data_IF_861083014286
#
_entry.id   IF_861083014286
#
_cell.length_a   1.000
_cell.length_b   1.000
_cell.length_c   1.000
_cell.angle_alpha   90.00
_cell.angle_beta   90.00
_cell.angle_gamma   90.00
#
_symmetry.space_group_name_H-M   'P 1'
#
loop_
_entity.id
_entity.type
_entity.pdbx_description
1 polymer ?
#
# COMPACT_ATOMS: atom_id res chain seq x y z
N UNK A 1 3.18 0.74 -16.07
CA UNK A 1 2.14 0.51 -15.35
C UNK A 1 2.54 -0.66 -14.40
N UNK A 2 1.44 -2.06 -14.71
CA UNK A 2 1.87 -3.26 -14.72
C UNK A 2 2.81 -3.38 -13.16
N UNK A 3 3.83 -3.38 -13.97
CA UNK A 3 5.18 -4.10 -13.44
C UNK A 3 5.57 -3.15 -11.95
N UNK A 4 5.08 -1.94 -12.22
CA UNK A 4 5.79 -1.27 -11.22
C UNK A 4 4.38 -1.65 -10.12
N UNK A 5 3.23 -1.59 -10.06
CA UNK A 5 2.65 -2.31 -8.99
C UNK A 5 3.09 -3.35 -8.63
N UNK A 6 3.37 -4.37 -9.42
CA UNK A 6 3.82 -5.56 -8.99
C UNK A 6 5.35 -5.38 -8.08
N UNK A 7 6.40 -4.67 -8.64
CA UNK A 7 7.13 -4.14 -7.86
C UNK A 7 7.41 -3.64 -6.50
N UNK A 8 6.44 -2.55 -6.42
CA UNK A 8 5.90 -2.08 -4.85
C UNK A 8 5.21 -3.23 -4.29
N UNK A 9 4.20 -3.94 -4.59
CA UNK A 9 4.05 -5.02 -4.12
C UNK A 9 5.24 -5.84 -3.37
N UNK A 10 5.83 -6.30 -4.02
CA UNK A 10 7.01 -7.27 -3.46
C UNK A 10 8.39 -6.62 -2.89
N UNK A 11 8.35 -5.29 -2.85
CA UNK A 11 9.03 -4.03 -2.18
C UNK A 11 8.60 -4.09 -0.77
N UNK A 12 7.44 -3.41 -0.99
CA UNK A 12 6.93 -2.63 0.45
C UNK A 12 5.56 -3.66 1.25
N UNK A 13 4.82 -4.55 0.30
CA UNK A 13 3.56 -5.52 1.01
C UNK A 13 2.81 -5.32 0.74
N UNK A 14 1.60 -6.49 1.17
CA UNK A 14 0.03 -6.03 0.85
C UNK A 14 -0.18 -4.97 1.16
N UNK A 15 -0.10 -4.78 2.27
CA UNK A 15 0.02 -3.57 2.99
C UNK A 15 -0.21 -2.57 2.12
N UNK A 16 0.93 -1.87 2.28
CA UNK A 16 1.24 -0.58 1.35
C UNK A 16 0.40 -0.54 0.22
N UNK A 17 0.21 -1.69 -0.90
CA UNK A 17 -0.82 -1.78 -2.02
C UNK A 17 -2.25 -2.10 -1.98
N UNK A 18 -2.77 -2.14 -0.30
CA UNK A 18 -3.78 -1.85 -0.03
C UNK A 18 -4.61 -0.71 0.16
N UNK A 19 -3.49 0.46 0.41
CA UNK A 19 -3.63 1.72 1.03
C UNK A 19 -3.94 1.93 -0.22
N UNK A 20 -2.65 1.79 -1.74
CA UNK A 20 -3.00 2.57 -2.68
C UNK A 20 -4.11 1.82 -3.47
N UNK A 21 -4.26 0.95 -3.30
CA UNK A 21 -6.02 0.13 -3.69
C UNK A 21 -6.86 1.29 -3.12
N UNK A 22 -7.11 1.56 -1.88
CA UNK A 22 -8.08 2.52 -1.46
C UNK A 22 -8.08 3.92 -1.94
N UNK A 23 -6.64 4.77 -2.18
CA UNK A 23 -6.62 6.03 -2.83
C UNK A 23 -6.79 5.50 -3.94
N UNK A 24 -6.66 4.77 -4.86
CA UNK A 24 -6.80 4.66 -6.27
C UNK A 24 -8.25 4.22 -6.83
N UNK A 25 -9.07 4.04 -5.23
CA UNK A 25 -11.00 3.85 -5.52
C UNK A 25 -11.41 5.19 -5.03
N UNK A 26 -10.69 6.36 -4.17
CA UNK A 26 -11.15 7.30 -3.84
C UNK A 26 -10.97 8.22 -5.24
N UNK A 27 -9.93 7.99 -5.78
CA UNK A 27 -9.58 8.99 -6.81
C UNK A 27 -9.92 8.22 -8.24
N UNK A 28 -10.79 7.67 -8.82
CA UNK A 28 -11.56 6.80 -9.49
C UNK A 28 -10.97 6.88 -10.12
N UNK A 29 -9.25 5.92 -10.02
CA UNK A 29 -8.21 5.27 -11.05
C UNK A 29 -8.51 3.74 -10.97
N UNK A 30 -9.73 3.39 -11.84
CA UNK A 30 -10.27 2.52 -12.18
C UNK A 30 -9.35 1.07 -12.51
N UNK A 31 -8.88 1.64 -13.41
CA UNK A 31 -7.88 0.31 -14.14
C UNK A 31 -6.17 0.24 -13.16
N UNK A 32 -5.94 1.15 -12.16
CA UNK A 32 -4.93 0.82 -11.49
C UNK A 32 -5.59 -0.43 -10.25
N UNK A 33 -6.78 0.27 -10.08
CA UNK A 33 -8.08 -0.91 -8.86
C UNK A 33 -7.63 -2.15 -9.83
N UNK A 34 -8.14 -2.40 -10.96
CA UNK A 34 -7.87 -3.31 -11.32
C UNK A 34 -6.63 -4.45 -11.58
N UNK A 35 -5.41 -3.54 -12.06
CA UNK A 35 -4.20 -3.98 -12.20
C UNK A 35 -3.79 -5.07 -10.62
N UNK A 36 -4.57 -3.62 -9.31
CA UNK A 36 -3.90 -4.21 -8.13
C UNK A 36 -4.73 -5.41 -7.62
N UNK A 37 -5.71 -5.27 -8.30
CA UNK A 37 -6.93 -6.59 -7.90
C UNK A 37 -6.36 -7.75 -8.40
N UNK A 38 -5.77 -7.81 -10.08
CA UNK A 38 -5.08 -9.24 -10.55
C UNK A 38 -3.84 -9.34 -9.61
N UNK A 39 -3.30 -8.49 -9.08
CA UNK A 39 -1.71 -8.59 -8.31
C UNK A 39 -1.81 -9.74 -7.39
N UNK A 40 -3.30 -8.89 -6.19
CA UNK A 40 -3.54 -10.00 -5.03
C UNK A 40 -4.44 -11.17 -5.17
N UNK A 41 -4.90 -11.60 -6.29
CA UNK A 41 -5.69 -13.09 -6.74
C UNK A 41 -4.40 -13.91 -7.09
N UNK A 42 -3.00 -13.27 -7.76
CA UNK A 42 -2.00 -13.75 -8.39
C UNK A 42 -1.57 -14.55 -7.42
N UNK A 43 -1.16 -13.53 -6.37
CA UNK A 43 -0.26 -13.83 -4.99
C UNK A 43 -1.15 -14.33 -3.91
N UNK A 44 -2.42 -14.79 -3.87
CA UNK A 44 -3.06 -15.27 -3.11
C UNK A 44 -2.92 -14.36 -1.75
N UNK A 45 -3.14 -13.19 -2.03
CA UNK A 45 -3.51 -12.14 -0.97
C UNK A 45 -4.28 -11.30 -0.52
N UNK A 46 -5.35 -11.30 0.77
CA UNK A 46 -6.51 -10.64 1.09
C UNK A 46 -6.37 -9.15 0.76
N UNK A 47 -7.50 -8.56 0.31
CA UNK A 47 -7.50 -7.27 -0.06
C UNK A 47 -7.93 -6.14 0.97
N UNK A 48 -8.24 -7.29 2.08
CA UNK A 48 -9.07 -6.74 2.96
C UNK A 48 -8.82 -7.04 4.57
N UNK A 49 -7.40 -6.85 4.57
CA UNK A 49 -6.57 -7.49 5.53
C UNK A 49 -6.70 -5.96 6.67
N UNK A 50 -6.59 -6.29 7.60
CA UNK A 50 -6.81 -5.03 9.01
C UNK A 50 -5.86 -4.71 9.58
N UNK A 51 -6.29 -3.21 10.22
CA UNK A 51 -4.64 -2.37 10.25
C UNK A 51 -4.39 -3.63 11.47
N UNK A 52 -4.87 -3.88 12.30
CA UNK A 52 -3.93 -5.10 13.72
C UNK A 52 -3.35 -6.25 13.20
N UNK A 53 -3.66 -6.58 11.69
CA UNK A 53 -2.79 -7.93 11.18
C UNK A 53 -1.52 -6.91 10.55
N UNK A 54 -1.41 -5.66 10.30
CA UNK A 54 -0.22 -4.70 9.78
C UNK A 54 0.49 -4.86 11.19
N UNK A 55 0.18 -4.10 12.15
CA UNK A 55 0.61 -3.90 13.44
C UNK A 55 1.57 -5.47 14.22
N UNK A 56 0.82 -6.55 14.31
CA UNK A 56 1.46 -7.88 14.29
C UNK A 56 2.19 -7.89 13.35
N UNK A 57 2.45 -7.56 11.95
CA UNK A 57 3.20 -8.32 11.13
C UNK A 57 5.07 -7.50 11.17
N UNK A 58 4.54 -6.25 12.05
CA UNK A 58 5.44 -5.34 11.94
C UNK A 58 5.84 -5.02 13.80
N UNK A 59 5.02 -5.83 14.70
CA UNK A 59 5.83 -5.95 16.13
C UNK A 59 6.98 -7.63 15.87
N UNK A 60 6.10 -8.16 14.74
CA UNK A 60 7.20 -9.47 14.64
C UNK A 60 8.84 -9.28 14.08
N UNK A 61 8.49 -7.75 13.19
CA UNK A 61 9.64 -7.98 12.57
C UNK A 61 10.73 -6.78 13.54
N UNK A 62 10.25 -6.42 15.10
CA UNK A 62 10.57 -6.01 15.92
C UNK A 62 10.71 -4.25 15.92
N UNK A 63 9.56 -3.71 15.68
CA UNK A 63 8.85 -2.50 15.32
C UNK A 63 8.04 -2.29 16.20
N UNK A 64 8.18 -1.29 17.19
CA UNK A 64 7.19 -0.78 17.85
C UNK A 64 5.92 0.07 17.44
N UNK A 65 5.21 0.06 17.62
CA UNK A 65 4.20 0.30 16.80
C UNK A 65 3.98 1.62 16.65
N UNK A 66 4.86 3.06 16.94
CA UNK A 66 4.79 4.45 16.32
C UNK A 66 5.66 4.48 15.46
N UNK A 67 6.75 3.53 15.66
CA UNK A 67 7.85 3.31 14.29
C UNK A 67 6.79 3.09 13.16
N UNK A 68 6.58 1.90 13.56
CA UNK A 68 5.84 1.26 12.49
C UNK A 68 5.05 2.00 11.34
N UNK A 69 3.78 2.83 12.00
CA UNK A 69 3.29 3.70 11.60
C UNK A 69 4.08 4.76 10.79
N UNK A 70 5.00 5.37 11.67
CA UNK A 70 6.04 6.21 11.58
C UNK A 70 6.23 6.18 9.88
N UNK A 71 6.96 4.26 9.33
CA UNK A 71 7.76 3.97 8.41
C UNK A 71 6.60 3.39 7.22
N UNK A 72 5.58 3.07 7.74
CA UNK A 72 4.06 3.02 7.04
C UNK A 72 4.20 3.92 5.39
N UNK A 73 4.08 5.32 6.65
CA UNK A 73 4.28 6.61 6.29
C UNK A 73 5.26 6.74 4.69
N UNK A 74 6.24 6.51 4.87
CA UNK A 74 7.56 6.73 4.46
C UNK A 74 7.70 5.27 2.82
N UNK A 75 7.39 4.29 3.38
CA UNK A 75 6.98 3.32 2.47
C UNK A 75 6.03 3.48 1.29
N UNK A 76 4.97 4.32 1.79
CA UNK A 76 3.75 4.43 0.55
C UNK A 76 3.99 5.46 0.54
N UNK A 77 4.63 6.61 0.45
CA UNK A 77 5.41 7.90 -0.28
C UNK A 77 6.24 7.01 -1.38
N UNK A 78 7.26 6.33 -0.94
CA UNK A 78 8.04 5.73 -1.78
C UNK A 78 7.26 4.67 -2.45
N UNK A 79 6.33 3.68 -2.36
CA UNK A 79 5.61 3.33 -3.38
C UNK A 79 4.75 3.87 -4.30
N UNK A 80 3.85 5.15 -3.82
CA UNK A 80 3.14 6.23 -4.83
C UNK A 80 4.15 6.71 -5.56
N UNK A 81 5.36 7.19 -5.76
CA UNK A 81 6.14 7.35 -6.48
C UNK A 81 6.60 6.43 -7.75
N UNK A 82 6.88 5.36 -7.31
CA UNK A 82 7.08 3.91 -7.84
C UNK A 82 6.06 3.48 -8.67
N UNK A 83 4.35 3.93 -8.46
CA UNK A 83 3.37 3.38 -8.96
C UNK A 83 2.99 4.34 -10.28
N UNK A 84 3.73 5.46 -9.92
CA UNK A 84 3.50 6.80 -10.86
C UNK A 84 2.47 7.69 -10.59
N UNK A 85 2.50 7.73 -8.87
CA UNK A 85 1.56 8.71 -7.73
C UNK A 85 2.36 10.01 -7.58
N UNK A 86 3.84 10.57 -7.80
CA UNK A 86 4.80 11.64 -7.16
C UNK A 86 3.76 12.76 -6.37
N UNK A 87 2.73 13.37 -6.79
CA UNK A 87 1.95 14.47 -6.66
C UNK A 87 1.33 13.66 -5.27
N UNK A 88 0.90 12.99 -5.06
CA UNK A 88 -0.01 12.20 -4.15
C UNK A 88 0.88 11.40 -2.72
N UNK A 89 1.67 11.32 -3.61
CA UNK A 89 3.31 10.69 -2.45
C UNK A 89 3.54 12.31 -1.30
N UNK A 90 3.22 13.73 -1.70
CA UNK A 90 3.23 14.55 -0.50
C UNK A 90 2.06 14.60 0.16
N UNK A 91 0.25 13.87 -0.10
CA UNK A 91 -0.50 13.97 0.66
C UNK A 91 -1.42 12.77 0.64
N UNK A 92 -0.52 11.84 1.94
CA UNK A 92 -0.23 10.68 2.35
C UNK A 92 -1.73 10.34 2.99
N UNK A 93 -1.97 11.64 3.96
CA UNK A 93 -2.86 11.72 4.83
C UNK A 93 -4.28 11.01 4.02
N UNK A 94 -4.53 12.00 3.12
CA UNK A 94 -5.92 11.53 2.80
C UNK A 94 -5.62 9.69 1.91
N UNK A 95 -4.64 9.12 1.80
CA UNK A 95 -4.47 7.68 1.44
C UNK A 95 -4.48 6.54 2.90
N UNK A 96 -4.38 7.17 3.59
CA UNK A 96 -4.36 6.10 4.71
C UNK A 96 -4.99 5.99 5.58
N UNK A 97 -5.88 5.43 5.51
CA UNK A 97 -7.11 5.33 6.61
C UNK A 97 -6.85 5.31 8.31
N UNK A 98 -6.41 6.22 8.95
CA UNK A 98 -5.58 6.12 9.89
C UNK A 98 -7.40 6.01 10.78
#
# INVERSE_FOLDING_TARGET
MKKNFEKALINYGSQIMTAIFQYALKTERYEDCAIIKALFEKYHLDLNQTMEEYQACFWEMGLSGRTAITKINDFLAEALVMVGYPADATRIDDCVPL
#
